data_IF_731242653128
#
_entry.id   IF_731242653128
#
_cell.length_a   1.000
_cell.length_b   1.000
_cell.length_c   1.000
_cell.angle_alpha   90.00
_cell.angle_beta   90.00
_cell.angle_gamma   90.00
#
_symmetry.space_group_name_H-M   'P 1'
#
loop_
_entity.id
_entity.type
_entity.pdbx_description
1 polymer ?
#
# COMPACT_ATOMS: atom_id res chain seq x y z
N UNK A 1 11.91 6.25 -23.33
CA UNK A 1 11.32 5.43 -22.59
C UNK A 1 10.98 6.27 -21.75
N UNK A 2 9.55 6.92 -20.69
CA UNK A 2 9.32 7.32 -19.93
C UNK A 2 9.55 6.26 -18.21
N UNK A 3 10.61 6.64 -17.55
CA UNK A 3 10.29 6.22 -16.68
C UNK A 3 9.52 6.61 -15.90
N UNK A 4 8.41 5.39 -15.24
CA UNK A 4 7.76 5.65 -14.70
C UNK A 4 7.76 5.40 -12.67
N UNK A 5 7.53 7.07 -12.16
CA UNK A 5 8.13 6.83 -10.03
C UNK A 5 7.32 7.79 -9.99
N UNK A 6 6.12 6.87 -9.10
CA UNK A 6 5.19 7.68 -8.08
C UNK A 6 6.19 8.23 -6.38
N UNK A 7 5.57 8.87 -6.08
CA UNK A 7 6.29 9.38 -4.96
C UNK A 7 5.30 8.76 -3.76
N UNK A 8 5.72 8.33 -2.68
CA UNK A 8 4.81 7.88 -1.71
C UNK A 8 4.67 8.50 -0.29
N UNK A 9 3.58 8.87 0.22
CA UNK A 9 2.94 9.10 1.35
C UNK A 9 2.60 8.46 2.57
N UNK A 10 2.90 8.28 3.79
CA UNK A 10 2.34 7.20 4.69
C UNK A 10 1.31 7.96 5.54
N UNK A 11 0.02 7.93 5.90
CA UNK A 11 -0.76 8.59 7.02
C UNK A 11 0.27 7.76 8.32
N UNK A 12 0.00 9.30 9.15
CA UNK A 12 0.63 8.31 10.61
C UNK A 12 -0.44 7.80 11.10
N UNK A 13 -1.46 7.15 10.60
CA UNK A 13 -2.45 6.30 10.96
C UNK A 13 -1.35 4.71 10.31
N UNK A 14 -1.39 4.89 9.18
CA UNK A 14 -0.79 3.72 8.39
C UNK A 14 0.77 3.49 8.79
N UNK A 15 1.62 4.57 9.38
CA UNK A 15 2.63 3.79 10.28
C UNK A 15 2.54 3.38 11.29
N UNK A 16 1.47 4.28 12.20
CA UNK A 16 1.08 3.22 13.66
C UNK A 16 1.15 2.23 13.49
N UNK A 17 0.08 1.19 12.86
CA UNK A 17 -0.34 -0.17 11.81
C UNK A 17 1.17 -0.75 11.89
N UNK A 18 2.53 -0.11 11.02
CA UNK A 18 2.91 -0.60 10.37
C UNK A 18 4.21 -1.35 11.62
N UNK A 19 3.84 0.10 12.53
CA UNK A 19 4.65 -0.21 13.57
C UNK A 19 4.82 -1.05 14.59
N UNK A 20 3.92 -1.88 15.17
CA UNK A 20 3.01 -2.99 15.24
C UNK A 20 3.24 -4.19 15.06
N UNK A 21 3.39 -3.95 14.00
CA UNK A 21 3.97 -5.48 13.01
C UNK A 21 4.98 -5.74 13.23
N UNK A 22 5.54 -7.35 13.28
CA UNK A 22 6.55 -7.73 13.55
C UNK A 22 7.45 -7.03 12.41
N UNK A 23 8.99 -7.49 12.93
CA UNK A 23 9.94 -6.45 12.04
C UNK A 23 9.90 -7.71 10.66
N UNK A 24 9.72 -8.53 10.14
CA UNK A 24 9.66 -9.55 8.93
C UNK A 24 8.36 -8.95 8.14
N UNK A 25 7.46 -8.67 9.12
CA UNK A 25 6.06 -8.17 8.32
C UNK A 25 6.14 -6.81 7.93
N UNK A 26 7.17 -5.34 9.10
CA UNK A 26 7.19 -4.94 8.27
C UNK A 26 8.36 -4.26 6.97
N UNK A 27 9.35 -5.23 6.89
CA UNK A 27 10.13 -5.43 5.94
C UNK A 27 9.79 -6.08 4.47
N UNK A 28 9.16 -6.81 4.74
CA UNK A 28 8.53 -7.11 3.61
C UNK A 28 7.20 -6.19 2.90
N UNK A 29 6.31 -5.38 3.79
CA UNK A 29 5.85 -4.34 2.75
C UNK A 29 6.09 -3.01 2.58
N UNK A 30 7.04 -3.14 3.20
CA UNK A 30 8.22 -1.43 2.80
C UNK A 30 8.60 -2.00 1.45
N UNK A 31 9.25 -3.32 1.80
CA UNK A 31 9.99 -3.71 -0.09
C UNK A 31 9.13 -3.60 -1.03
N UNK A 32 7.66 -3.96 -0.81
CA UNK A 32 6.12 -4.09 -1.76
C UNK A 32 6.38 -2.61 -2.16
N UNK A 33 6.35 -2.06 -0.94
CA UNK A 33 5.60 -0.37 -1.30
C UNK A 33 7.00 0.27 -2.17
N UNK A 34 8.13 0.21 -2.04
CA UNK A 34 9.15 0.90 -3.05
C UNK A 34 9.15 -0.16 -4.20
N UNK A 35 8.13 -1.11 -4.21
CA UNK A 35 8.78 -1.80 -5.36
C UNK A 35 7.24 -0.88 -6.62
N UNK A 36 6.61 -0.80 -5.50
CA UNK A 36 5.06 0.23 -6.41
C UNK A 36 5.50 1.26 -6.55
N UNK A 37 6.32 1.98 -6.50
CA UNK A 37 6.90 3.57 -6.70
C UNK A 37 7.44 3.16 -7.90
N UNK A 38 7.74 2.24 -8.78
CA UNK A 38 8.52 1.98 -9.63
C UNK A 38 7.75 1.34 -10.76
N UNK A 39 6.75 1.09 -10.32
CA UNK A 39 5.29 1.05 -11.00
C UNK A 39 4.27 0.12 -10.72
N UNK A 40 3.01 -0.01 -10.80
CA UNK A 40 2.05 -0.51 -9.99
C UNK A 40 2.61 -2.36 -10.52
N UNK A 41 2.86 -3.14 -9.97
CA UNK A 41 2.56 -4.52 -10.04
C UNK A 41 2.54 -4.69 -8.25
N UNK A 42 2.94 -6.38 -8.77
CA UNK A 42 2.19 -7.51 -7.51
C UNK A 42 0.65 -7.47 -7.46
N UNK A 43 0.44 -8.32 -5.98
CA UNK A 43 -1.08 -8.20 -6.21
C UNK A 43 -1.82 -7.92 -5.46
N UNK A 44 -2.58 -6.58 -6.49
CA UNK A 44 -2.96 -5.16 -6.26
C UNK A 44 -4.42 -5.08 -6.92
N UNK A 45 -5.39 -4.77 -6.67
CA UNK A 45 -7.07 -4.66 -6.61
C UNK A 45 -7.47 -3.27 -6.68
N UNK A 46 -7.79 -2.73 -7.95
CA UNK A 46 -8.23 -1.04 -7.72
C UNK A 46 -9.58 -1.45 -6.97
N UNK A 47 -10.29 -1.30 -5.93
CA UNK A 47 -11.55 -1.28 -5.32
C UNK A 47 -12.16 -0.04 -6.08
N UNK A 48 -13.66 -0.37 -5.61
CA UNK A 48 -14.70 -0.07 -6.45
C UNK A 48 -15.06 1.24 -6.10
N UNK A 49 -16.34 2.19 -6.81
CA UNK A 49 -15.83 3.74 -6.52
C UNK A 49 -15.07 4.94 -7.58
N UNK A 50 -15.79 5.93 -6.88
CA UNK A 50 -14.90 6.63 -8.05
C UNK A 50 -13.63 7.36 -7.67
N UNK A 51 -13.31 6.91 -6.43
CA UNK A 51 -12.14 7.24 -6.21
C UNK A 51 -10.73 5.92 -6.67
N UNK A 52 -9.44 6.69 -6.48
CA UNK A 52 -8.39 5.75 -7.22
C UNK A 52 -8.31 4.93 -6.04
N UNK A 53 -8.73 4.10 -5.16
CA UNK A 53 -8.62 3.19 -3.97
C UNK A 53 -7.74 2.22 -4.74
N UNK A 54 -6.97 1.63 -3.86
CA UNK A 54 -6.24 0.80 -4.50
C UNK A 54 -5.82 -0.80 -3.00
N UNK A 55 -5.90 -1.46 -3.50
CA UNK A 55 -5.69 -2.91 -2.07
C UNK A 55 -4.17 -3.66 -2.42
N UNK A 56 -2.74 -3.31 -1.82
CA UNK A 56 -2.16 -4.35 -2.31
C UNK A 56 -1.88 -5.48 -1.11
N UNK A 57 -1.67 -6.76 -1.56
CA UNK A 57 -1.84 -7.94 -0.81
C UNK A 57 -0.52 -8.21 -0.41
N UNK A 58 0.02 -8.55 0.76
CA UNK A 58 1.28 -8.56 1.22
C UNK A 58 1.29 -9.37 2.57
N UNK A 59 1.40 -10.94 1.81
CA UNK A 59 0.67 -12.32 2.49
C UNK A 59 -0.22 -11.91 3.53
N UNK A 60 -0.19 -11.83 4.76
CA UNK A 60 -1.74 -11.77 5.81
C UNK A 60 -2.03 -10.16 5.93
N UNK A 61 -1.24 -9.11 5.42
CA UNK A 61 -1.56 -8.16 5.92
C UNK A 61 -2.30 -7.89 3.82
N UNK A 62 -3.42 -6.48 4.48
CA UNK A 62 -3.24 -5.20 3.09
C UNK A 62 -3.14 -4.07 3.36
N UNK A 63 -2.66 -3.47 2.70
CA UNK A 63 -2.19 -2.25 2.30
C UNK A 63 -2.99 -1.46 1.41
N UNK A 64 -3.88 -0.55 2.08
CA UNK A 64 -4.70 0.10 1.50
C UNK A 64 -4.22 1.56 0.94
N UNK A 65 -4.61 2.35 -0.22
CA UNK A 65 -3.83 3.43 -0.60
C UNK A 65 -4.73 4.14 -1.53
N UNK A 66 -4.54 5.17 -1.52
CA UNK A 66 -4.67 6.02 -3.32
C UNK A 66 -3.69 6.68 -4.05
N UNK A 67 -4.24 6.45 -5.48
CA UNK A 67 -3.36 7.53 -5.82
C UNK A 67 -3.90 8.41 -7.06
N UNK A 68 -3.33 9.23 -6.73
CA UNK A 68 -3.33 10.83 -7.31
C UNK A 68 -2.28 11.63 -7.80
N UNK A 69 -2.29 12.03 -8.59
CA UNK A 69 -1.06 13.11 -9.41
C UNK A 69 0.52 12.61 -9.64
N UNK A 70 0.07 10.95 -9.52
CA UNK A 70 1.82 10.02 -9.52
C UNK A 70 2.00 10.10 -7.89
N UNK A 71 0.97 10.37 -6.68
CA UNK A 71 1.73 9.94 -5.19
C UNK A 71 0.99 8.69 -4.84
N UNK A 72 1.52 7.83 -4.75
CA UNK A 72 0.87 6.75 -3.75
C UNK A 72 0.33 6.97 -2.34
N UNK A 73 -0.75 7.51 -1.58
CA UNK A 73 -1.17 7.73 -0.31
C UNK A 73 -1.62 6.36 0.35
N UNK A 74 -0.56 5.85 1.31
CA UNK A 74 -0.98 4.72 2.33
C UNK A 74 -1.41 5.58 3.20
N UNK A 75 -3.25 4.51 3.51
CA UNK A 75 -3.85 5.18 4.96
C UNK A 75 -4.53 4.40 5.65
N UNK A 76 -3.46 2.92 5.38
CA UNK A 76 -4.46 1.73 6.52
C UNK A 76 -3.35 0.32 5.95
N UNK A 77 -3.39 -0.06 6.82
CA UNK A 77 -2.58 -1.25 6.79
C UNK A 77 -3.28 -2.17 7.71
N UNK A 78 -3.97 -3.52 6.86
CA UNK A 78 -4.64 -4.28 7.46
C UNK A 78 -4.39 -5.63 7.71
N UNK A 79 -4.77 -6.24 8.66
CA UNK A 79 -4.18 -7.62 8.76
C UNK A 79 -5.93 -8.14 8.05
N UNK A 80 -5.63 -9.09 7.41
CA UNK A 80 -6.14 -10.30 6.67
C UNK A 80 -7.76 -10.32 7.52
N UNK A 81 -7.67 -10.21 8.52
CA UNK A 81 -8.74 -10.41 9.47
C UNK A 81 -9.84 -9.43 9.48
N UNK A 82 -9.36 -8.24 9.56
CA UNK A 82 -9.88 -7.01 9.57
C UNK A 82 -10.11 -6.08 8.31
N UNK A 83 -9.79 -6.69 7.25
CA UNK A 83 -10.22 -6.00 5.75
C UNK A 83 -11.21 -6.32 4.48
N UNK A 84 -12.36 -6.60 5.77
CA UNK A 84 -13.42 -7.22 4.66
C UNK A 84 -13.88 -5.98 4.55
N UNK A 85 -14.36 -6.13 3.51
CA UNK A 85 -14.89 -4.91 2.50
C UNK A 85 -16.46 -4.68 2.66
#
# INVERSE_FOLDING_TARGET
MADVHYTLAISEEAIAQLRSLPQEQRRRIGERLNRLQDGLSGDLKKLSGKESKYRLRVGDFRVLFTLAGGQISVYAVKDRKEAYE
#
